data_IF_186106018811
#
_entry.id   IF_186106018811
#
_cell.length_a   1.000
_cell.length_b   1.000
_cell.length_c   1.000
_cell.angle_alpha   90.00
_cell.angle_beta   90.00
_cell.angle_gamma   90.00
#
_symmetry.space_group_name_H-M   'P 1'
#
loop_
_entity.id
_entity.type
_entity.pdbx_description
1 polymer ?
#
# COMPACT_ATOMS: atom_id res chain seq x y z
N UNK A 1 -22.94 -23.09 -1.99
CA UNK A 1 -21.59 -22.43 -1.86
C UNK A 1 -21.52 -22.68 -0.29
N UNK A 2 -20.88 -23.16 0.32
CA UNK A 2 -21.12 -23.46 2.05
C UNK A 2 -20.49 -21.60 2.73
N UNK A 3 -20.72 -21.14 2.76
CA UNK A 3 -20.52 -19.62 3.62
C UNK A 3 -20.67 -20.26 5.02
N UNK A 4 -18.95 -19.55 5.75
CA UNK A 4 -18.73 -20.06 7.02
C UNK A 4 -18.74 -18.55 7.97
N UNK A 5 -19.30 -18.68 9.15
CA UNK A 5 -19.14 -17.50 9.71
C UNK A 5 -17.99 -17.13 10.93
N UNK A 6 -18.14 -16.01 10.80
CA UNK A 6 -17.02 -15.79 12.13
C UNK A 6 -17.03 -16.06 13.41
N UNK A 7 -16.17 -17.05 14.33
CA UNK A 7 -16.46 -17.56 15.47
C UNK A 7 -16.44 -18.95 15.05
N UNK A 8 -16.62 -19.80 13.76
CA UNK A 8 -16.59 -21.31 13.48
C UNK A 8 -15.31 -21.37 13.50
N UNK A 9 -14.78 -22.91 14.21
CA UNK A 9 -13.49 -23.41 14.28
C UNK A 9 -13.48 -23.96 13.40
N UNK A 10 -12.49 -23.46 12.47
CA UNK A 10 -12.25 -24.05 10.88
C UNK A 10 -10.46 -24.78 10.99
N UNK A 11 -10.49 -25.95 9.83
CA UNK A 11 -9.34 -26.11 9.71
C UNK A 11 -8.45 -25.68 8.56
N UNK A 12 -6.99 -25.50 8.43
CA UNK A 12 -5.98 -25.37 7.70
C UNK A 12 -6.78 -25.27 6.41
N UNK A 13 -6.50 -23.75 5.57
CA UNK A 13 -7.04 -23.07 4.83
C UNK A 13 -7.04 -21.69 4.33
N UNK A 14 -7.45 -21.35 2.71
CA UNK A 14 -7.91 -19.96 2.95
C UNK A 14 -8.98 -19.93 2.45
N UNK A 15 -9.85 -18.86 3.30
CA UNK A 15 -10.91 -18.25 3.33
C UNK A 15 -11.48 -16.57 2.85
N UNK A 16 -11.93 -16.33 2.20
CA UNK A 16 -12.50 -15.29 1.38
C UNK A 16 -13.73 -14.30 2.23
N UNK A 17 -13.46 -13.37 2.43
CA UNK A 17 -14.81 -13.10 3.04
C UNK A 17 -15.61 -12.33 1.63
N UNK A 18 -16.82 -12.33 1.69
CA UNK A 18 -17.77 -12.58 0.74
C UNK A 18 -18.13 -11.03 0.58
N UNK A 19 -18.03 -9.92 1.87
CA UNK A 19 -18.35 -9.01 1.42
C UNK A 19 -17.11 -8.08 0.75
N UNK A 20 -15.46 -7.97 0.78
CA UNK A 20 -14.68 -7.51 0.42
C UNK A 20 -13.79 -8.18 -0.40
N UNK A 21 -13.72 -9.82 -0.42
CA UNK A 21 -12.79 -10.41 -1.28
C UNK A 21 -11.27 -10.87 -0.20
N UNK A 22 -11.38 -9.95 0.68
CA UNK A 22 -9.97 -10.35 2.18
C UNK A 22 -10.12 -11.88 1.98
N UNK A 23 -9.14 -12.44 2.20
CA UNK A 23 -8.33 -13.79 2.25
C UNK A 23 -7.62 -14.01 3.44
N UNK A 24 -8.58 -14.32 3.96
CA UNK A 24 -7.60 -15.30 5.41
C UNK A 24 -7.17 -16.54 4.79
N UNK A 25 -5.47 -16.69 5.25
CA UNK A 25 -5.12 -18.10 5.80
C UNK A 25 -4.53 -18.54 6.86
N UNK A 26 -5.22 -19.90 7.36
CA UNK A 26 -5.13 -20.65 8.55
C UNK A 26 -4.06 -21.82 8.21
N UNK A 27 -3.27 -21.64 9.17
CA UNK A 27 -2.16 -22.79 9.31
C UNK A 27 -2.70 -24.26 9.96
N UNK A 28 -3.65 -24.11 10.19
CA UNK A 28 -4.37 -25.00 11.13
C UNK A 28 -5.86 -25.05 12.12
N UNK A 29 -6.04 -25.36 12.90
CA UNK A 29 -7.76 -25.68 13.23
C UNK A 29 -7.66 -24.11 14.17
N UNK A 30 -8.32 -22.73 14.09
CA UNK A 30 -8.26 -22.09 14.48
C UNK A 30 -9.90 -21.30 13.91
N UNK A 31 -10.10 -20.28 15.21
CA UNK A 31 -11.33 -19.79 14.95
C UNK A 31 -11.40 -18.37 13.74
N UNK A 32 -12.16 -18.52 12.68
CA UNK A 32 -12.56 -17.28 11.76
C UNK A 32 -13.17 -16.20 12.56
N UNK A 33 -11.56 -15.17 12.70
CA UNK A 33 -12.19 -13.67 13.27
C UNK A 33 -12.83 -13.25 12.13
N UNK A 34 -13.63 -12.00 12.53
CA UNK A 34 -14.16 -10.91 11.75
C UNK A 34 -13.16 -10.66 10.82
N UNK A 35 -13.82 -10.06 9.59
CA UNK A 35 -12.67 -9.29 8.52
C UNK A 35 -11.75 -8.62 9.03
N UNK A 36 -10.48 -8.45 8.90
CA UNK A 36 -9.68 -7.47 9.51
C UNK A 36 -9.73 -6.03 8.34
N UNK A 37 -10.22 -6.73 6.70
CA UNK A 37 -10.51 -5.80 6.05
C UNK A 37 -11.76 -4.87 5.73
N UNK A 38 -12.87 -5.12 6.21
CA UNK A 38 -14.08 -4.32 6.78
C UNK A 38 -14.86 -4.79 7.35
N UNK A 39 -14.70 -6.00 8.45
CA UNK A 39 -15.73 -6.43 9.70
C UNK A 39 -16.70 -7.25 9.05
N UNK A 40 -16.91 -7.64 8.31
CA UNK A 40 -17.48 -8.92 7.67
C UNK A 40 -17.69 -9.84 8.38
N UNK A 41 -18.05 -10.64 8.64
CA UNK A 41 -18.65 -12.26 9.34
C UNK A 41 -19.04 -13.07 8.50
N UNK A 42 -18.77 -12.91 7.07
CA UNK A 42 -19.28 -14.44 6.45
C UNK A 42 -18.10 -14.35 5.01
N UNK A 43 -17.44 -15.89 5.07
CA UNK A 43 -16.75 -16.48 4.33
C UNK A 43 -16.63 -17.09 3.36
N UNK A 44 -16.25 -17.62 2.67
CA UNK A 44 -16.20 -18.82 1.40
C UNK A 44 -15.12 -19.34 1.38
N UNK A 45 -14.91 -20.73 1.54
CA UNK A 45 -13.80 -21.15 1.47
C UNK A 45 -13.07 -21.37 -0.27
N UNK A 46 -11.92 -20.19 0.19
CA UNK A 46 -11.42 -20.44 -1.53
C UNK A 46 -10.65 -21.72 -2.03
N UNK A 47 -11.04 -22.13 -3.24
CA UNK A 47 -10.43 -23.35 -3.68
C UNK A 47 -8.98 -22.87 -4.34
N UNK A 48 -7.60 -23.49 -3.62
CA UNK A 48 -6.54 -22.99 -4.26
C UNK A 48 -6.60 -23.46 -6.11
N UNK A 49 -7.68 -24.49 -6.28
CA UNK A 49 -7.42 -24.93 -7.52
C UNK A 49 -9.18 -24.37 -8.27
N UNK A 50 -9.51 -23.00 -8.20
CA UNK A 50 -10.60 -22.91 -8.76
C UNK A 50 -10.33 -22.53 -10.19
N UNK A 51 -10.64 -23.17 -10.85
CA UNK A 51 -10.45 -23.73 -12.31
C UNK A 51 -12.43 -22.76 -12.73
N UNK A 52 -13.01 -22.41 -12.67
CA UNK A 52 -14.16 -22.06 -12.68
C UNK A 52 -14.41 -20.53 -13.20
N UNK A 53 -13.24 -19.88 -14.11
CA UNK A 53 -13.90 -18.68 -14.79
C UNK A 53 -13.44 -18.99 -16.13
N UNK A 54 -14.05 -19.85 -16.89
CA UNK A 54 -14.28 -20.51 -18.14
C UNK A 54 -15.86 -21.01 -18.07
N UNK A 55 -16.59 -20.20 -18.42
CA UNK A 55 -17.86 -20.68 -19.12
C UNK A 55 -19.04 -19.75 -18.36
N UNK A 56 -19.48 -18.69 -18.30
CA UNK A 56 -20.79 -18.75 -19.15
C UNK A 56 -21.20 -17.24 -19.54
N UNK A 57 -21.34 -16.92 -20.66
CA UNK A 57 -21.63 -16.09 -21.65
C UNK A 57 -22.35 -15.34 -20.98
N UNK A 58 -22.43 -13.73 -21.53
CA UNK A 58 -23.32 -12.61 -22.09
C UNK A 58 -24.43 -12.61 -21.13
N UNK A 59 -24.32 -11.36 -21.10
CA UNK A 59 -25.31 -10.03 -20.67
C UNK A 59 -25.33 -9.83 -18.77
N UNK A 60 -24.41 -8.64 -18.48
CA UNK A 60 -24.90 -7.27 -17.68
C UNK A 60 -23.77 -6.83 -17.41
N UNK A 61 -23.23 -5.70 -18.15
CA UNK A 61 -22.22 -5.01 -17.49
C UNK A 61 -22.25 -4.68 -16.52
N UNK A 62 -21.73 -4.90 -15.07
CA UNK A 62 -22.10 -4.46 -13.80
C UNK A 62 -20.42 -3.22 -13.99
N UNK A 63 -21.26 -2.32 -13.41
CA UNK A 63 -20.28 -0.68 -13.63
C UNK A 63 -19.37 -1.19 -12.32
N UNK A 64 -17.91 -1.84 -12.64
CA UNK A 64 -17.17 -2.01 -11.38
C UNK A 64 -16.46 -0.47 -11.00
N UNK A 65 -16.85 0.22 -11.02
CA UNK A 65 -16.48 1.94 -10.76
C UNK A 65 -16.68 1.63 -9.05
N UNK A 66 -17.30 0.82 -8.46
CA UNK A 66 -17.69 1.23 -7.23
C UNK A 66 -17.20 0.47 -6.00
N UNK A 67 -16.20 -0.61 -6.94
CA UNK A 67 -15.86 -1.59 -5.32
C UNK A 67 -14.71 -1.44 -4.87
N UNK A 68 -13.95 -0.23 -5.04
CA UNK A 68 -12.53 0.42 -4.55
C UNK A 68 -12.77 1.38 -3.08
N UNK A 69 -14.41 1.40 -3.16
CA UNK A 69 -14.34 2.77 -2.24
C UNK A 69 -14.57 2.60 -0.84
N UNK A 70 -14.95 0.96 -0.82
CA UNK A 70 -14.90 0.88 0.64
C UNK A 70 -14.10 0.35 1.66
N UNK A 71 -13.19 0.70 1.21
CA UNK A 71 -11.39 0.73 2.24
C UNK A 71 -11.06 1.85 2.66
N UNK A 72 -11.16 2.92 1.69
CA UNK A 72 -10.51 4.25 1.55
C UNK A 72 -11.26 4.91 3.10
N UNK A 73 -10.51 5.47 3.90
CA UNK A 73 -11.09 7.00 5.25
C UNK A 73 -11.68 7.52 4.37
N UNK A 74 -12.14 8.92 4.83
CA UNK A 74 -12.70 9.75 3.66
C UNK A 74 -11.71 10.84 3.44
N UNK A 75 -12.00 11.11 2.51
CA UNK A 75 -10.60 12.00 1.79
C UNK A 75 -9.74 13.24 2.64
N UNK A 76 -10.24 13.75 3.09
CA UNK A 76 -10.37 14.40 4.45
C UNK A 76 -9.31 14.19 5.58
N UNK A 77 -9.19 12.63 5.99
CA UNK A 77 -8.80 12.01 6.78
C UNK A 77 -6.81 11.64 6.56
N UNK A 78 -7.54 11.25 4.57
CA UNK A 78 -6.28 10.93 4.26
C UNK A 78 -5.38 12.33 4.13
N UNK A 79 -5.55 13.29 3.92
CA UNK A 79 -4.82 14.55 3.44
C UNK A 79 -4.36 15.38 5.10
N UNK A 80 -5.25 15.09 5.91
CA UNK A 80 -4.71 15.45 7.19
C UNK A 80 -3.77 14.39 7.56
N UNK A 81 -3.82 13.69 7.53
CA UNK A 81 -2.68 12.35 8.10
C UNK A 81 -1.50 12.84 7.15
N UNK A 82 -1.59 12.85 5.60
CA UNK A 82 -0.54 12.56 5.13
C UNK A 82 0.45 14.23 5.37
N UNK A 83 -0.58 15.37 5.27
CA UNK A 83 0.14 16.59 6.13
C UNK A 83 0.68 16.44 7.18
N UNK A 84 0.38 15.71 8.58
CA UNK A 84 0.93 15.58 9.69
C UNK A 84 2.41 14.73 9.24
N UNK A 85 1.93 14.35 8.31
CA UNK A 85 3.65 13.05 7.88
C UNK A 85 4.29 13.90 7.24
N UNK A 86 4.13 14.43 6.33
CA UNK A 86 5.11 15.99 5.39
C UNK A 86 5.99 16.89 6.59
N UNK A 87 4.76 17.40 7.73
CA UNK A 87 5.40 18.11 8.43
C UNK A 87 6.36 17.66 9.29
N UNK A 88 6.69 16.27 9.38
CA UNK A 88 8.09 15.83 10.22
C UNK A 88 8.68 15.89 9.54
N UNK A 89 9.01 15.68 8.00
CA UNK A 89 10.04 15.58 7.49
C UNK A 89 10.93 16.55 6.65
N UNK A 90 12.09 16.98 7.59
CA UNK A 90 12.70 18.42 7.52
C UNK A 90 14.06 17.89 5.84
N UNK A 91 14.15 17.17 5.74
CA UNK A 91 14.75 16.99 4.73
C UNK A 91 14.73 16.43 3.76
N UNK A 92 14.76 17.25 2.06
CA UNK A 92 14.81 16.88 0.83
C UNK A 92 15.27 15.18 0.72
N UNK A 93 13.91 14.61 0.17
CA UNK A 93 14.20 12.77 -0.15
C UNK A 93 12.87 12.00 -0.20
N UNK A 94 13.08 11.25 -0.59
CA UNK A 94 11.84 10.09 -0.63
C UNK A 94 11.72 9.05 0.63
N UNK A 95 10.31 8.91 1.14
CA UNK A 95 9.89 8.67 2.45
C UNK A 95 8.97 7.74 2.37
N UNK A 96 8.72 6.38 3.43
CA UNK A 96 7.39 5.90 3.51
C UNK A 96 7.04 5.94 5.08
N UNK A 97 6.02 6.59 4.92
CA UNK A 97 5.06 7.21 5.94
C UNK A 97 4.57 6.14 6.38
N UNK A 98 4.41 5.46 7.35
CA UNK A 98 2.82 4.59 7.98
C UNK A 98 2.67 4.85 9.45
N UNK A 99 1.16 4.47 10.14
CA UNK A 99 1.13 4.17 11.65
C UNK A 99 1.26 3.00 12.01
N UNK A 100 1.52 3.12 13.27
CA UNK A 100 2.02 1.83 13.63
C UNK A 100 1.94 2.06 15.62
N UNK A 101 0.49 1.40 16.02
CA UNK A 101 0.16 1.71 17.22
C UNK A 101 -0.26 2.90 18.11
N UNK A 102 -0.86 3.58 16.96
CA UNK A 102 -1.39 5.22 17.01
C UNK A 102 -0.33 5.88 16.47
N UNK A 103 1.57 5.44 16.54
CA UNK A 103 2.57 6.41 16.39
C UNK A 103 2.68 6.66 14.87
N UNK A 104 2.43 7.90 14.25
CA UNK A 104 3.53 8.10 13.15
C UNK A 104 4.91 7.41 12.73
N UNK A 105 5.84 6.89 12.20
CA UNK A 105 6.47 6.57 11.83
C UNK A 105 6.62 6.73 10.18
N UNK A 106 8.19 6.90 10.21
CA UNK A 106 9.16 7.83 9.16
C UNK A 106 10.18 7.22 8.34
N UNK A 107 10.05 6.83 7.43
CA UNK A 107 11.60 5.94 7.02
C UNK A 107 11.96 7.02 5.86
N UNK A 108 12.85 7.09 5.80
CA UNK A 108 14.16 7.87 4.52
C UNK A 108 13.88 6.27 3.69
N UNK A 109 13.99 6.25 2.28
CA UNK A 109 14.00 5.77 1.35
C UNK A 109 16.14 5.71 0.89
N UNK A 110 16.58 5.59 1.79
CA UNK A 110 17.82 5.75 1.12
C UNK A 110 19.24 4.62 0.23
N UNK A 111 18.25 3.08 0.49
CA UNK A 111 18.73 2.55 -0.13
C UNK A 111 18.09 2.02 -1.19
N UNK A 112 18.67 1.54 -2.46
CA UNK A 112 18.44 0.61 -3.56
C UNK A 112 16.99 -0.18 -3.41
N UNK A 113 16.84 -0.73 -2.53
CA UNK A 113 15.94 -1.38 -2.43
C UNK A 113 15.68 -1.34 -1.08
N UNK A 114 13.88 -1.34 -0.52
CA UNK A 114 13.38 -1.65 0.70
C UNK A 114 12.54 -2.50 0.86
N UNK A 115 12.63 -3.17 1.78
CA UNK A 115 11.78 -4.63 1.82
C UNK A 115 10.67 -4.17 2.96
N UNK A 116 9.71 -4.48 2.25
CA UNK A 116 8.46 -4.63 3.52
C UNK A 116 7.76 -5.92 3.82
N UNK A 117 7.79 -6.20 4.88
CA UNK A 117 7.02 -7.69 4.94
C UNK A 117 7.38 -8.12 6.64
N UNK A 118 6.76 -9.16 7.09
CA UNK A 118 6.46 -9.66 8.05
C UNK A 118 8.02 -10.21 8.83
N UNK A 119 8.48 -10.69 7.51
CA UNK A 119 10.33 -11.36 8.14
C UNK A 119 11.21 -10.39 9.11
N UNK A 120 11.81 -11.33 9.88
CA UNK A 120 12.87 -10.77 10.56
C UNK A 120 13.91 -9.77 9.63
N UNK A 121 14.14 -10.17 8.76
CA UNK A 121 14.94 -9.41 7.11
C UNK A 121 14.31 -7.98 6.46
N UNK A 122 13.02 -8.05 6.86
CA UNK A 122 12.49 -6.79 6.12
C UNK A 122 13.20 -5.82 6.99
N UNK A 123 12.97 -4.81 6.02
CA UNK A 123 13.62 -3.13 6.58
C UNK A 123 12.83 -2.57 7.37
N UNK A 124 11.41 -2.51 6.55
CA UNK A 124 9.88 -2.58 7.44
C UNK A 124 9.52 -3.53 7.56
N UNK A 125 9.23 -3.71 9.15
CA UNK A 125 8.49 -4.75 9.42
C UNK A 125 6.94 -4.70 10.40
N UNK A 126 6.07 -4.91 9.70
CA UNK A 126 4.82 -5.28 10.40
C UNK A 126 4.65 -6.70 10.86
N UNK A 127 4.61 -6.70 12.86
CA UNK A 127 4.55 -8.48 13.40
C UNK A 127 3.05 -8.73 13.16
N UNK A 128 2.48 -8.82 12.09
CA UNK A 128 1.23 -8.91 11.31
C UNK A 128 0.47 -10.20 11.11
N UNK A 129 -0.17 -11.37 11.04
CA UNK A 129 -0.82 -12.44 10.02
C UNK A 129 -1.48 -11.64 8.47
N UNK A 130 -1.41 -10.61 8.57
CA UNK A 130 -2.14 -9.65 7.74
C UNK A 130 -0.74 -9.74 6.20
N UNK A 131 0.05 -9.51 7.51
CA UNK A 131 1.30 -9.16 6.50
C UNK A 131 2.43 -10.26 6.06
N UNK A 132 2.58 -10.49 4.57
CA UNK A 132 3.58 -12.45 4.05
C UNK A 132 4.81 -11.70 4.65
N UNK A 133 5.37 -12.86 4.88
CA UNK A 133 6.92 -12.59 4.97
C UNK A 133 7.67 -11.45 4.52
N UNK A 134 7.93 -11.50 3.11
CA UNK A 134 7.91 -11.11 2.09
C UNK A 134 6.91 -10.54 1.04
N UNK A 135 6.45 -9.19 1.25
CA UNK A 135 5.47 -8.76 0.71
C UNK A 135 5.53 -7.73 -0.39
N UNK A 136 5.80 -6.52 0.45
CA UNK A 136 6.50 -5.59 -1.26
C UNK A 136 8.19 -5.47 -1.11
N UNK A 137 8.29 -4.87 -1.97
CA UNK A 137 9.69 -4.41 -2.57
C UNK A 137 9.78 -2.89 -2.96
N UNK A 138 10.13 -2.21 -2.49
CA UNK A 138 10.38 -0.66 -2.84
C UNK A 138 11.42 -0.46 -3.71
N UNK A 139 11.69 -0.13 -4.94
CA UNK A 139 13.29 -0.12 -5.78
C UNK A 139 12.99 1.29 -6.05
N UNK A 140 14.49 2.13 -5.77
CA UNK A 140 14.77 3.26 -6.31
C UNK A 140 15.83 3.01 -7.48
N UNK A 141 14.91 3.58 -8.50
CA UNK A 141 15.68 3.70 -9.87
C UNK A 141 15.98 5.45 -10.30
N UNK A 142 17.13 5.50 -10.98
CA UNK A 142 17.32 6.83 -11.36
C UNK A 142 16.08 7.95 -11.67
N UNK A 143 15.11 7.13 -12.64
CA UNK A 143 13.89 8.15 -13.04
C UNK A 143 12.92 7.75 -12.07
N UNK A 144 12.80 7.02 -10.39
CA UNK A 144 11.85 7.35 -9.52
C UNK A 144 12.06 6.22 -8.74
N UNK A 145 10.92 6.19 -7.84
CA UNK A 145 10.39 4.75 -7.13
C UNK A 145 9.74 4.08 -7.66
N UNK A 146 10.03 2.79 -7.30
CA UNK A 146 9.13 1.45 -7.80
C UNK A 146 8.04 0.82 -6.59
N UNK A 147 6.97 0.28 -6.70
CA UNK A 147 6.69 -0.59 -5.52
C UNK A 147 6.32 -2.00 -6.39
N UNK A 148 6.80 -3.23 -6.16
CA UNK A 148 6.22 -4.30 -6.58
C UNK A 148 6.18 -5.43 -5.70
N UNK A 149 4.99 -6.10 -5.95
CA UNK A 149 4.34 -6.86 -4.99
C UNK A 149 5.44 -8.17 -5.05
N UNK A 150 6.10 -8.50 -3.78
CA UNK A 150 6.98 -9.37 -3.54
C UNK A 150 6.34 -10.77 -2.99
N UNK A 151 5.35 -11.19 -4.45
CA UNK A 151 4.87 -12.58 -3.67
C UNK A 151 3.37 -12.78 -2.82
N UNK A 152 2.93 -11.53 -2.53
CA UNK A 152 2.28 -11.56 -1.10
C UNK A 152 1.24 -12.18 -1.24
N UNK A 153 0.17 -12.66 0.01
CA UNK A 153 -0.73 -13.70 -0.13
C UNK A 153 -2.24 -12.69 -0.60
N UNK A 154 -1.98 -11.49 0.33
CA UNK A 154 -3.00 -10.52 0.04
C UNK A 154 -3.39 -9.58 -1.21
N UNK A 155 -2.07 -9.81 -1.49
CA UNK A 155 -1.58 -8.43 -2.65
C UNK A 155 -1.14 -7.26 -2.05
N UNK A 156 -0.67 -6.26 -2.47
CA UNK A 156 -0.90 -4.97 -2.54
C UNK A 156 -1.62 -3.77 -3.26
N UNK A 157 -1.70 -2.99 -2.88
CA UNK A 157 -2.64 -2.05 -2.86
C UNK A 157 -2.21 -0.40 -3.36
N UNK A 158 -2.36 0.33 -4.93
CA UNK A 158 -1.87 1.77 -4.43
C UNK A 158 -3.11 2.72 -4.84
N UNK A 159 -3.57 3.13 -4.01
CA UNK A 159 -4.61 4.25 -4.23
C UNK A 159 -5.91 3.06 -4.38
N UNK A 160 -5.79 2.45 -3.52
CA UNK A 160 -7.46 1.50 -3.99
C UNK A 160 -7.27 0.91 -4.62
N UNK A 161 -6.03 0.58 -5.83
CA UNK A 161 -6.17 -0.57 -6.96
C UNK A 161 -5.44 -1.20 -6.65
N UNK A 162 -5.08 -2.85 -7.12
CA UNK A 162 -4.56 -4.03 -6.59
C UNK A 162 -3.02 -3.81 -8.26
N UNK A 163 -1.88 -4.15 -7.67
CA UNK A 163 -0.74 -3.79 -8.75
C UNK A 163 -0.18 -4.90 -8.04
N UNK A 164 0.65 -5.50 -9.64
CA UNK A 164 2.08 -6.34 -9.17
C UNK A 164 2.94 -5.53 -9.20
N UNK A 165 3.20 -4.07 -9.88
CA UNK A 165 3.91 -3.51 -10.01
C UNK A 165 3.99 -1.78 -10.39
N UNK A 166 4.47 -0.69 -9.59
CA UNK A 166 4.22 0.55 -10.08
C UNK A 166 5.21 1.74 -10.00
N UNK A 167 4.91 2.52 -10.37
CA UNK A 167 5.85 3.98 -10.39
C UNK A 167 5.46 4.57 -9.46
N UNK A 168 5.65 4.89 -7.89
CA UNK A 168 4.88 5.73 -7.18
C UNK A 168 5.28 7.23 -7.06
N UNK A 169 4.25 8.01 -7.21
CA UNK A 169 4.31 9.50 -7.35
C UNK A 169 3.48 9.96 -5.40
N UNK A 170 4.28 10.99 -5.70
CA UNK A 170 4.26 11.60 -3.86
C UNK A 170 2.76 11.82 -3.90
N UNK A 171 2.55 11.27 -2.81
CA UNK A 171 1.39 10.81 -1.77
C UNK A 171 0.35 9.67 -2.61
N UNK A 172 1.23 9.29 -2.92
CA UNK A 172 0.50 7.82 -3.21
C UNK A 172 0.51 6.84 -1.58
N UNK A 173 -1.10 6.41 -1.66
CA UNK A 173 -1.76 5.20 -0.97
C UNK A 173 -0.96 4.11 -0.91
N UNK A 174 -0.14 3.63 0.01
CA UNK A 174 0.14 1.76 -0.19
C UNK A 174 -0.73 1.11 0.61
N UNK A 175 -1.14 -0.37 0.35
CA UNK A 175 -1.77 -0.84 1.51
C UNK A 175 -1.21 -2.22 1.58
N UNK A 176 -0.25 -2.57 2.75
CA UNK A 176 0.24 -3.66 2.70
C UNK A 176 -0.64 -4.69 4.06
N UNK A 177 -1.45 -5.55 3.48
CA UNK A 177 -1.99 -6.49 5.18
C UNK A 177 -2.91 -5.15 5.24
N UNK A 178 -3.03 -5.08 6.51
CA UNK A 178 -3.79 -4.03 7.14
C UNK A 178 -3.48 -2.83 7.30
N UNK A 179 -2.34 -2.63 7.13
CA UNK A 179 -1.42 -1.46 7.27
C UNK A 179 -1.20 -0.44 6.22
N UNK A 180 -1.69 0.81 6.33
CA UNK A 180 -1.73 1.96 5.12
C UNK A 180 -0.34 2.68 5.30
N UNK A 181 0.21 2.96 4.42
CA UNK A 181 1.54 3.80 4.21
C UNK A 181 1.12 4.57 3.21
N UNK A 182 2.19 5.57 3.03
CA UNK A 182 1.99 6.80 2.27
C UNK A 182 3.61 6.88 1.68
N UNK A 183 3.79 7.16 0.14
CA UNK A 183 4.47 7.94 -0.05
C UNK A 183 4.61 9.15 -0.34
N UNK A 184 5.94 9.73 0.06
CA UNK A 184 6.43 11.18 0.33
C UNK A 184 7.55 11.77 -0.40
N UNK A 185 7.32 11.99 -1.53
CA UNK A 185 8.35 12.42 -2.28
C UNK A 185 8.90 14.33 -2.21
N UNK A 186 9.53 14.55 -1.35
CA UNK A 186 10.19 15.63 -1.33
C UNK A 186 11.37 16.52 -2.12
N UNK A 187 11.15 17.18 -3.09
CA UNK A 187 12.16 17.25 -3.97
C UNK A 187 13.23 18.62 -3.27
N UNK A 188 15.01 18.39 -3.66
CA UNK A 188 15.44 19.08 -3.33
C UNK A 188 14.87 20.57 -2.95
N UNK A 189 15.12 21.83 -2.26
CA UNK A 189 14.69 22.85 -2.49
C UNK A 189 15.50 23.57 -3.55
N UNK A 190 14.36 24.18 -4.44
CA UNK A 190 15.42 24.71 -5.76
C UNK A 190 15.23 26.53 -5.68
N UNK A 191 16.16 26.36 -4.42
CA UNK A 191 16.80 27.82 -4.01
C UNK A 191 17.51 29.01 -4.67
N UNK A 192 17.10 29.22 -5.23
CA UNK A 192 17.69 30.39 -5.78
C UNK A 192 18.97 30.01 -6.55
N UNK A 193 18.71 29.60 -7.83
CA UNK A 193 19.06 30.57 -9.18
C UNK A 193 19.55 31.93 -8.66
N UNK A 194 20.21 32.41 -8.29
CA UNK A 194 20.85 33.53 -7.85
C UNK A 194 20.68 34.64 -9.30
N UNK A 195 19.43 35.30 -9.53
CA UNK A 195 20.08 36.71 -10.54
C UNK A 195 20.85 37.60 -10.15
N UNK A 196 21.89 36.94 -10.89
CA UNK A 196 23.55 37.94 -10.26
C UNK A 196 24.17 37.93 -11.37
N UNK A 197 24.01 38.53 -12.57
CA UNK A 197 24.83 39.06 -13.70
C UNK A 197 24.23 40.38 -14.35
N UNK A 198 24.09 41.20 -13.86
CA UNK A 198 23.65 42.59 -14.62
C UNK A 198 24.46 43.54 -14.39
N UNK A 199 25.46 43.64 -14.11
CA UNK A 199 26.61 45.17 -13.81
C UNK A 199 27.35 45.01 -15.38
N UNK A 200 27.01 45.39 -16.34
CA UNK A 200 27.91 45.96 -17.51
C UNK A 200 28.03 47.16 -17.47
N UNK A 201 29.08 47.84 -16.78
CA UNK A 201 29.52 48.98 -17.02
C UNK A 201 30.15 49.18 -18.15
N UNK A 202 29.63 50.13 -18.80
CA UNK A 202 30.00 50.61 -19.95
C UNK A 202 30.37 51.95 -19.53
N UNK A 203 32.18 51.50 -19.96
CA UNK A 203 33.13 53.05 -19.51
C UNK A 203 33.70 53.32 -20.93
N UNK A 204 33.25 54.02 -21.59
CA UNK A 204 33.60 54.64 -22.75
C UNK A 204 35.24 55.80 -22.65
N UNK A 205 35.96 54.91 -23.00
CA UNK A 205 36.88 56.27 -23.10
C UNK A 205 37.36 56.93 -24.36
N UNK A 206 37.55 58.24 -24.96
CA UNK A 206 37.67 59.49 -25.49
C UNK A 206 39.33 58.54 -26.82
#
# INVERSE_FOLDING_TARGET
MNSVMSGTVVGAGSFSCEHCGYTLTLVGSDTLTACPGCGGQDFVRASLFGTERIAAGAGETVDHSNEGELLQPPAADRKQWLARARARIEQPGEYLCYEESGEQRTIALTREWTRVGRSLAADVRFDDPTVSRRHALIVRHPDGVRLLDDRSLNGVFVNGARVDGKALQDGDEIIVGRYRLAFVSLPPDSGQLGEDASDSSLHSIS
#
